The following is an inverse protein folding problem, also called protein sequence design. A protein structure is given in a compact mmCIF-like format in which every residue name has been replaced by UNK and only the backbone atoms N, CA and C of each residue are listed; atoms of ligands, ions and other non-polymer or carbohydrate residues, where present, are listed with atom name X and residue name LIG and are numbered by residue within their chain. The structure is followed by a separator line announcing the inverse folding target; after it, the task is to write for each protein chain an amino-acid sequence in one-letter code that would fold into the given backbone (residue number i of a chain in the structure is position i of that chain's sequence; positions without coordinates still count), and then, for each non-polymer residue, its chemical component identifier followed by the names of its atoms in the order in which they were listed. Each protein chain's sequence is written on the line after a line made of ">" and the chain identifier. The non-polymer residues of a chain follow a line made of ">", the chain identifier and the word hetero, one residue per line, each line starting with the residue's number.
data_IF_678477882489
#
_entry.id   IF_678477882489
#
_cell.length_a   1.000
_cell.length_b   1.000
_cell.length_c   1.000
_cell.angle_alpha   90.00
_cell.angle_beta   90.00
_cell.angle_gamma   90.00
#
_symmetry.space_group_name_H-M   'P 1'
#
loop_
_entity.id
_entity.type
_entity.pdbx_description
1 polymer ?
#
# COMPACT_ATOMS: atom_id res chain seq x y z
N UNK A 1 -7.79 -22.23 -4.13
CA UNK A 1 -6.99 -21.92 -3.29
C UNK A 1 -7.33 -22.38 -1.73
N UNK A 2 -8.62 -23.08 -1.65
CA UNK A 2 -9.12 -23.09 -0.25
C UNK A 2 -9.43 -22.58 0.58
N UNK A 3 -9.72 -21.09 0.50
CA UNK A 3 -10.49 -20.12 1.32
C UNK A 3 -11.69 -19.71 1.03
N UNK A 4 -12.80 -19.58 1.96
CA UNK A 4 -13.85 -19.43 1.84
C UNK A 4 -14.11 -17.91 0.77
N UNK A 5 -14.68 -17.70 0.29
CA UNK A 5 -15.54 -16.51 -0.80
C UNK A 5 -16.22 -15.61 0.09
N UNK A 6 -15.74 -14.69 1.05
CA UNK A 6 -16.82 -13.91 2.03
C UNK A 6 -16.08 -12.37 1.89
N UNK A 7 -16.91 -11.70 2.01
CA UNK A 7 -17.01 -10.10 1.00
C UNK A 7 -15.37 -9.79 1.37
N UNK A 8 -14.81 -9.85 2.38
CA UNK A 8 -13.77 -9.56 2.84
C UNK A 8 -12.46 -10.51 2.09
N UNK A 9 -12.68 -11.25 2.08
CA UNK A 9 -11.70 -12.42 1.51
C UNK A 9 -11.63 -11.67 -0.16
N UNK A 10 -12.79 -11.58 -1.13
CA UNK A 10 -12.90 -10.91 -2.39
C UNK A 10 -12.59 -9.41 -2.33
N UNK A 11 -12.24 -9.03 -1.18
CA UNK A 11 -11.84 -7.62 -1.32
C UNK A 11 -10.48 -7.52 -1.17
N UNK A 12 -9.51 -8.45 -0.39
CA UNK A 12 -8.18 -9.20 -0.18
C UNK A 12 -7.86 -9.13 -2.03
N UNK A 13 -8.52 -10.27 -2.21
CA UNK A 13 -8.27 -11.02 -3.51
C UNK A 13 -8.26 -9.64 -4.82
N UNK A 14 -9.76 -8.71 -4.77
CA UNK A 14 -9.74 -7.37 -5.46
C UNK A 14 -8.18 -6.46 -5.22
N UNK A 15 -7.85 -6.33 -3.70
CA UNK A 15 -6.96 -5.56 -4.34
C UNK A 15 -5.30 -5.55 -4.59
N UNK A 16 -4.92 -7.51 -4.29
CA UNK A 16 -4.08 -7.29 -4.81
C UNK A 16 -3.77 -7.76 -6.72
N UNK A 17 -5.18 -8.12 -6.85
CA UNK A 17 -5.38 -8.16 -8.40
C UNK A 17 -4.66 -6.81 -8.89
N UNK A 18 -5.35 -5.67 -8.62
CA UNK A 18 -5.11 -4.43 -9.01
C UNK A 18 -3.63 -4.11 -8.31
N UNK A 19 -2.54 -4.27 -7.65
CA UNK A 19 -1.58 -4.29 -7.93
C UNK A 19 -0.90 -5.19 -8.81
N UNK A 20 -1.13 -6.41 -9.02
CA UNK A 20 -0.61 -7.57 -10.34
C UNK A 20 -1.18 -6.13 -11.80
N UNK A 21 -2.07 -5.70 -11.63
CA UNK A 21 -2.50 -5.01 -13.20
C UNK A 21 -2.11 -3.62 -13.55
N UNK A 22 -1.93 -2.73 -12.18
CA UNK A 22 -1.15 -1.55 -12.26
C UNK A 22 0.35 -1.67 -12.80
N UNK A 23 1.08 -2.42 -12.80
CA UNK A 23 2.21 -3.28 -13.95
C UNK A 23 2.07 -2.62 -15.10
N UNK A 24 0.51 -2.79 -15.47
CA UNK A 24 0.51 -2.11 -16.69
C UNK A 24 1.04 -0.78 -17.20
N UNK A 25 1.20 0.54 -15.82
CA UNK A 25 1.71 1.41 -16.30
C UNK A 25 3.34 1.34 -16.08
N UNK A 26 3.58 0.32 -16.14
CA UNK A 26 5.59 0.09 -15.83
C UNK A 26 6.05 0.15 -17.19
N UNK A 27 5.37 0.11 -18.33
CA UNK A 27 6.41 -0.22 -19.32
C UNK A 27 5.73 1.56 -19.94
N UNK A 28 4.68 2.26 -19.89
CA UNK A 28 4.00 3.37 -20.10
C UNK A 28 4.61 4.70 -19.44
N UNK A 29 4.89 4.22 -17.78
CA UNK A 29 6.32 5.28 -17.65
C UNK A 29 7.37 5.52 -17.86
N UNK A 30 8.14 4.57 -18.85
CA UNK A 30 9.47 4.58 -18.76
C UNK A 30 9.37 5.29 -20.69
N UNK A 31 8.34 5.03 -21.51
CA UNK A 31 7.81 5.66 -22.49
C UNK A 31 7.92 7.06 -22.58
N UNK A 32 6.52 7.48 -21.64
CA UNK A 32 6.58 8.68 -21.01
C UNK A 32 7.56 9.54 -20.60
N UNK A 33 8.57 9.24 -20.03
CA UNK A 33 9.84 10.10 -19.29
C UNK A 33 10.98 10.32 -20.86
N UNK A 34 11.24 9.26 -21.33
CA UNK A 34 11.79 9.30 -22.36
C UNK A 34 11.33 9.75 -23.58
N UNK A 35 10.17 9.25 -24.16
CA UNK A 35 9.88 9.65 -25.85
C UNK A 35 8.89 11.08 -25.39
N UNK A 36 8.09 11.54 -24.22
CA UNK A 36 7.45 12.45 -24.08
C UNK A 36 8.17 13.75 -23.49
N UNK A 37 8.33 13.74 -22.07
CA UNK A 37 9.72 14.24 -21.54
C UNK A 37 11.19 14.45 -21.96
N UNK A 38 11.36 13.44 -22.50
CA UNK A 38 12.30 13.99 -23.46
C UNK A 38 13.78 14.00 -22.49
N UNK A 39 13.41 13.25 -21.13
CA UNK A 39 14.66 12.61 -20.04
C UNK A 39 15.84 11.96 -20.47
N UNK A 40 16.99 12.48 -19.86
CA UNK A 40 18.10 11.22 -20.08
C UNK A 40 17.66 10.15 -18.83
N UNK A 41 18.06 8.91 -19.20
CA UNK A 41 18.04 7.81 -18.74
C UNK A 41 18.75 8.15 -16.92
N UNK A 42 19.44 8.73 -16.87
CA UNK A 42 19.79 9.64 -15.41
C UNK A 42 18.53 10.08 -14.65
N UNK A 43 18.16 11.27 -15.56
CA UNK A 43 16.99 11.64 -14.92
C UNK A 43 15.68 10.82 -14.39
N UNK A 44 15.49 9.85 -15.64
CA UNK A 44 14.29 8.73 -15.42
C UNK A 44 14.52 8.29 -14.71
N UNK A 45 16.02 7.41 -14.52
CA UNK A 45 16.42 6.63 -13.27
C UNK A 45 15.40 7.45 -11.65
N UNK A 46 16.01 8.38 -11.45
CA UNK A 46 15.92 9.55 -10.11
C UNK A 46 13.87 9.73 -10.13
N UNK A 47 13.47 10.23 -11.35
CA UNK A 47 12.18 10.22 -11.05
C UNK A 47 11.65 8.52 -10.82
N UNK A 48 11.69 7.20 -10.96
CA UNK A 48 11.26 6.15 -10.67
C UNK A 48 12.43 5.80 -9.34
N UNK A 49 13.28 6.25 -9.02
CA UNK A 49 13.66 5.77 -7.56
C UNK A 49 12.77 7.02 -6.57
N UNK A 50 11.99 8.08 -7.13
CA UNK A 50 11.25 8.85 -6.33
C UNK A 50 10.03 8.63 -6.15
N UNK A 51 9.42 7.75 -7.24
CA UNK A 51 8.13 6.84 -7.10
C UNK A 51 8.08 5.71 -6.21
N UNK A 52 8.92 5.35 -5.59
CA UNK A 52 9.62 3.88 -4.92
C UNK A 52 9.45 4.55 -3.39
N UNK A 53 9.51 5.27 -3.20
CA UNK A 53 9.70 5.94 -1.61
C UNK A 53 8.53 5.90 -1.05
N UNK A 54 7.64 5.51 -1.43
CA UNK A 54 6.28 5.07 -0.54
C UNK A 54 6.42 3.82 -0.60
N UNK A 55 6.77 2.88 -0.96
CA UNK A 55 6.79 1.50 -0.71
C UNK A 55 8.25 1.28 0.42
N UNK A 56 9.30 2.28 0.47
CA UNK A 56 10.34 2.02 1.51
C UNK A 56 10.28 2.28 2.97
N UNK A 57 9.16 3.24 3.05
CA UNK A 57 8.15 3.73 4.48
C UNK A 57 6.98 3.03 5.08
N UNK A 58 6.75 1.81 4.09
CA UNK A 58 5.55 1.19 4.39
C UNK A 58 5.50 1.02 5.93
N UNK A 59 6.27 0.42 7.00
CA UNK A 59 5.76 0.44 8.28
C UNK A 59 5.49 1.83 8.89
N UNK A 60 5.51 3.22 7.86
CA UNK A 60 4.92 4.27 8.84
C UNK A 60 3.33 4.63 8.33
N UNK A 61 2.90 3.92 6.99
CA UNK A 61 1.42 3.70 6.42
C UNK A 61 0.87 3.46 7.50
N UNK A 62 1.28 1.58 8.22
CA UNK A 62 0.59 1.34 8.74
C UNK A 62 0.46 1.56 10.28
N UNK A 63 1.60 2.28 11.00
CA UNK A 63 1.72 2.90 12.22
C UNK A 63 0.16 4.44 11.72
N UNK A 64 0.24 4.85 10.98
CA UNK A 64 -0.40 6.21 10.53
C UNK A 64 -2.15 5.62 10.74
N UNK A 65 -2.53 4.62 10.05
CA UNK A 65 -3.85 4.37 9.91
C UNK A 65 -4.20 3.20 11.41
N UNK A 66 -3.32 2.68 12.32
CA UNK A 66 -3.76 2.47 13.37
C UNK A 66 -3.94 3.46 14.52
N UNK A 67 -3.04 4.37 14.37
CA UNK A 67 -2.97 5.55 15.30
C UNK A 67 -4.15 6.66 14.98
N UNK A 68 -4.57 6.64 13.54
CA UNK A 68 -5.40 7.96 13.55
C UNK A 68 -6.71 7.75 12.74
N UNK A 69 -7.63 7.33 13.18
CA UNK A 69 -8.73 6.47 12.70
C UNK A 69 -9.63 7.84 11.89
N UNK A 70 -9.99 7.70 10.71
CA UNK A 70 -10.60 8.65 9.49
C UNK A 70 -12.18 8.54 9.90
N UNK A 71 -12.80 8.79 9.95
CA UNK A 71 -13.94 9.06 10.38
C UNK A 71 -15.00 7.83 10.78
N UNK A 72 -13.99 7.53 12.02
CA UNK A 72 -13.69 6.49 12.79
C UNK A 72 -14.01 5.04 12.73
N UNK A 73 -13.26 4.95 10.99
CA UNK A 73 -12.48 3.81 10.51
C UNK A 73 -10.96 3.64 10.50
N UNK A 74 -10.59 2.48 10.95
CA UNK A 74 -8.89 2.65 10.58
C UNK A 74 -8.44 2.28 9.29
N UNK A 75 -9.31 1.31 8.54
CA UNK A 75 -8.77 0.69 7.32
C UNK A 75 -9.58 1.33 6.01
N UNK A 76 -11.22 0.88 6.37
CA UNK A 76 -12.41 1.28 5.17
C UNK A 76 -12.23 2.73 4.73
N UNK A 77 -11.67 3.52 5.60
CA UNK A 77 -11.80 4.99 5.30
C UNK A 77 -10.15 5.46 4.10
N UNK A 78 -9.43 4.87 4.81
CA UNK A 78 -8.21 4.71 4.03
C UNK A 78 -8.21 4.13 3.15
N UNK A 79 -8.93 2.94 2.89
CA UNK A 79 -8.89 2.44 1.60
C UNK A 79 -9.72 3.09 0.21
N UNK A 80 -10.64 3.75 0.93
CA UNK A 80 -11.71 4.21 -0.08
C UNK A 80 -10.96 6.05 -0.41
N UNK A 81 -10.07 6.34 0.65
CA UNK A 81 -9.63 7.46 0.41
C UNK A 81 -7.81 7.45 -0.45
N UNK A 82 -7.52 7.01 -0.49
CA UNK A 82 -6.29 5.89 -1.53
C UNK A 82 -6.63 5.98 -2.61
N UNK A 83 -7.92 5.11 -2.35
CA UNK A 83 -8.55 4.64 -3.83
C UNK A 83 -8.88 6.22 -5.08
N UNK A 84 -9.47 6.78 -4.38
CA UNK A 84 -9.75 7.80 -4.87
C UNK A 84 -8.50 9.02 -4.86
N UNK A 85 -7.66 9.29 -4.18
CA UNK A 85 -5.77 9.81 -4.43
C UNK A 85 -5.40 9.30 -5.64
N UNK A 86 -5.19 8.08 -5.75
CA UNK A 86 -4.53 6.84 -7.13
C UNK A 86 -5.52 7.38 -8.14
N UNK A 87 -6.69 6.91 -8.13
CA UNK A 87 -7.35 7.92 -9.29
C UNK A 87 -7.06 9.09 -9.84
N UNK A 88 -7.09 9.91 -9.07
CA UNK A 88 -6.70 11.35 -9.25
C UNK A 88 -5.38 11.64 -10.10
N UNK A 89 -4.36 10.87 -9.20
CA UNK A 89 -3.09 10.65 -9.78
C UNK A 89 -2.76 10.44 -11.36
N UNK A 90 -3.20 8.99 -10.92
CA UNK A 90 -3.40 8.75 -12.93
C UNK A 90 -4.36 9.62 -13.64
N UNK A 91 -5.14 9.81 -13.31
CA UNK A 91 -6.11 10.94 -14.28
C UNK A 91 -5.41 12.40 -14.68
N UNK A 92 -4.38 12.82 -13.82
CA UNK A 92 -3.79 13.66 -13.92
C UNK A 92 -2.53 13.55 -15.17
N UNK A 93 -1.91 12.48 -14.77
CA UNK A 93 -0.72 11.95 -15.65
C UNK A 93 -1.15 11.75 -16.98
N UNK A 94 -2.60 11.41 -17.31
CA UNK A 94 -3.18 10.91 -18.29
C UNK A 94 -3.37 12.01 -19.47
N UNK A 95 -3.26 13.18 -18.81
CA UNK A 95 -3.48 14.73 -19.48
C UNK A 95 -2.34 14.46 -20.84
N UNK A 96 -0.71 14.15 -20.28
CA UNK A 96 0.29 14.11 -20.53
C UNK A 96 0.64 15.07 -20.55
N UNK A 97 1.88 15.66 -21.84
CA UNK A 97 2.75 16.65 -21.63
C UNK A 97 2.12 18.17 -21.21
N UNK A 98 1.19 17.97 -21.50
CA UNK A 98 -0.21 19.55 -21.79
C UNK A 98 -0.38 19.57 -19.84
N UNK A 99 -0.24 19.37 -18.78
CA UNK A 99 -0.02 19.23 -17.60
C UNK A 99 1.18 18.70 -16.95
N UNK A 100 1.35 17.75 -17.37
CA UNK A 100 3.06 17.08 -16.70
C UNK A 100 4.49 17.17 -17.39
N UNK A 101 4.30 19.25 -17.46
CA UNK A 101 5.83 19.27 -18.30
C UNK A 101 7.00 18.74 -17.74
N UNK A 102 7.53 18.73 -16.58
CA UNK A 102 8.49 18.61 -16.31
C UNK A 102 8.79 17.09 -15.05
N UNK A 103 10.03 16.90 -14.86
CA UNK A 103 10.33 15.98 -14.05
C UNK A 103 9.91 15.82 -12.83
N UNK A 104 9.43 17.31 -12.24
CA UNK A 104 9.13 17.44 -10.82
C UNK A 104 7.98 16.85 -10.59
N UNK A 105 6.81 17.43 -11.47
CA UNK A 105 6.04 17.17 -11.85
C UNK A 105 5.65 15.96 -11.95
N UNK A 106 6.51 15.15 -12.67
CA UNK A 106 5.82 13.54 -13.19
C UNK A 106 6.63 12.62 -11.72
N UNK A 107 7.14 13.25 -11.43
CA UNK A 107 8.21 12.30 -10.13
C UNK A 107 7.19 12.38 -8.83
N UNK A 108 6.11 13.51 -8.60
CA UNK A 108 5.06 13.94 -7.45
C UNK A 108 4.26 12.69 -8.00
N UNK A 109 3.57 13.02 -8.72
CA UNK A 109 2.10 12.38 -9.25
C UNK A 109 2.90 11.03 -9.28
N UNK A 110 3.74 10.13 -9.85
CA UNK A 110 3.83 8.65 -9.67
C UNK A 110 4.50 8.59 -8.36
N UNK A 111 4.98 9.23 -7.59
CA UNK A 111 5.29 9.10 -6.01
C UNK A 111 3.84 8.85 -5.41
N UNK A 112 2.60 9.94 -5.56
CA UNK A 112 1.37 9.89 -5.26
C UNK A 112 0.48 8.22 -5.92
N UNK A 113 0.65 8.20 -6.72
CA UNK A 113 0.08 6.90 -7.05
C UNK A 113 0.34 5.51 -6.58
N UNK A 114 1.84 6.05 -6.44
CA UNK A 114 2.63 4.61 -5.95
C UNK A 114 2.58 4.66 -4.32
N UNK A 115 1.98 5.76 -3.51
CA UNK A 115 1.24 5.52 -2.05
C UNK A 115 0.14 5.74 -2.06
N UNK A 116 -0.58 5.64 -2.71
CA UNK A 116 -2.03 5.10 -3.06
C UNK A 116 -1.89 3.53 -2.92
N UNK A 117 -1.11 3.05 -3.68
CA UNK A 117 -1.41 1.41 -4.09
C UNK A 117 -0.03 1.14 -2.42
N UNK A 118 1.07 1.44 -2.27
CA UNK A 118 1.96 0.99 -1.37
C UNK A 118 0.89 1.19 0.30
N UNK A 119 0.08 2.46 0.39
CA UNK A 119 -0.48 2.25 1.44
C UNK A 119 -2.08 1.41 1.67
N UNK A 120 -2.69 1.03 0.52
CA UNK A 120 -3.84 0.25 0.48
C UNK A 120 -3.10 -1.41 0.25
N UNK A 121 -2.06 -1.11 0.02
CA UNK A 121 -1.29 -2.90 0.49
C UNK A 121 -0.94 -2.74 1.89
N UNK A 122 -0.71 -2.18 2.75
CA UNK A 122 -0.48 -2.24 4.21
C UNK A 122 -2.12 -2.17 4.68
N UNK A 123 -3.02 -1.80 4.44
CA UNK A 123 -4.27 -1.72 4.99
C UNK A 123 -4.96 -3.61 4.89
N UNK A 124 -4.32 -3.97 3.42
CA UNK A 124 -4.69 -5.41 3.29
C UNK A 124 -4.02 -5.95 3.56
N UNK A 125 -2.92 -6.07 4.10
CA UNK A 125 -1.97 -7.06 4.61
C UNK A 125 -2.30 -6.92 6.45
N UNK A 126 -2.97 -5.91 6.90
CA UNK A 126 -3.10 -6.08 8.36
C UNK A 126 -4.56 -6.76 8.14
N UNK A 127 -5.46 -6.65 7.33
CA UNK A 127 -6.09 -7.64 7.53
C UNK A 127 -6.05 -9.68 6.99
N UNK A 128 -4.99 -9.49 5.93
CA UNK A 128 -4.90 -10.79 6.28
C UNK A 128 -4.39 -11.01 7.86
N UNK A 129 -3.15 -10.77 7.85
CA UNK A 129 -2.71 -11.10 9.50
C UNK A 129 -3.85 -11.04 10.48
N UNK A 130 -4.73 -10.34 10.52
CA UNK A 130 -5.67 -10.60 11.31
C UNK A 130 -6.55 -11.62 11.16
N UNK A 131 -7.18 -12.27 10.18
CA UNK A 131 -7.90 -13.33 10.07
C UNK A 131 -7.04 -14.40 9.89
N UNK A 132 -5.32 -14.46 9.81
CA UNK A 132 -4.09 -15.47 9.99
C UNK A 132 -4.31 -16.10 11.27
N UNK A 133 -4.51 -15.03 12.31
CA UNK A 133 -4.42 -15.06 13.61
C UNK A 133 -5.56 -15.64 14.50
N UNK A 134 -6.60 -15.32 13.70
CA UNK A 134 -8.21 -15.69 14.16
C UNK A 134 -8.29 -17.26 13.63
N UNK A 135 -7.97 -18.30 12.74
CA UNK A 135 -7.98 -19.08 11.98
C UNK A 135 -6.68 -19.68 12.83
N UNK A 136 -7.37 -20.99 13.87
CA UNK A 136 -6.15 -22.15 14.25
C UNK A 136 -5.87 -23.06 13.40
N UNK A 137 -5.65 -22.88 12.54
CA UNK A 137 -5.36 -23.50 11.47
C UNK A 137 -4.02 -23.18 10.43
N UNK A 138 -2.60 -23.63 10.32
CA UNK A 138 -1.77 -23.11 9.74
C UNK A 138 -1.78 -23.58 8.07
N UNK A 139 -3.21 -24.32 7.50
CA UNK A 139 -3.27 -24.13 6.45
C UNK A 139 -4.23 -23.32 6.12
N UNK A 140 -4.80 -22.61 6.56
CA UNK A 140 -5.49 -21.15 5.79
C UNK A 140 -4.23 -20.13 6.14
N UNK A 141 -3.54 -19.92 6.87
CA UNK A 141 -2.86 -18.67 6.37
C UNK A 141 -1.83 -19.12 5.20
N UNK A 142 -1.17 -20.12 4.76
CA UNK A 142 -0.82 -20.49 3.74
C UNK A 142 -1.87 -20.46 2.60
N UNK A 143 -3.12 -20.84 2.61
CA UNK A 143 -3.72 -20.43 1.37
C UNK A 143 -4.28 -19.10 1.38
N UNK A 144 -4.11 -18.25 2.24
CA UNK A 144 -4.50 -16.99 2.15
C UNK A 144 -3.20 -16.05 1.54
N UNK A 145 -2.19 -16.49 1.43
CA UNK A 145 -1.00 -16.02 1.25
C UNK A 145 -1.19 -16.52 -0.61
N UNK A 146 -1.28 -17.34 -1.04
CA UNK A 146 -1.13 -18.01 -1.83
C UNK A 146 -2.58 -17.69 -2.91
N UNK A 147 -3.40 -17.21 -2.09
CA UNK A 147 -4.87 -16.36 -2.96
C UNK A 147 -3.86 -15.16 -3.28
N UNK A 148 -3.53 -14.35 -2.10
CA UNK A 148 -2.79 -12.51 -2.32
C UNK A 148 -1.62 -12.90 -3.46
N UNK A 149 -0.53 -13.63 -3.38
CA UNK A 149 0.46 -13.71 -4.53
C UNK A 149 -0.25 -14.44 -5.50
N UNK A 150 -1.35 -15.37 -6.44
CA UNK A 150 -2.13 -15.60 -6.95
C UNK A 150 -2.81 -14.66 -7.55
N UNK A 151 -3.21 -13.30 -7.25
CA UNK A 151 -3.99 -12.62 -7.71
C UNK A 151 -3.33 -11.69 -8.07
N UNK A 152 -1.83 -11.08 -7.38
CA UNK A 152 -0.92 -10.43 -8.08
C UNK A 152 -0.50 -10.73 -9.00
N UNK A 153 -0.43 -11.79 -9.34
CA UNK A 153 0.24 -13.13 -10.50
C UNK A 153 -0.48 -12.74 -11.64
N UNK A 154 -1.58 -12.85 -11.37
CA UNK A 154 -2.63 -13.37 -12.51
C UNK A 154 -2.82 -11.87 -13.09
N UNK A 155 -3.19 -10.77 -12.07
CA UNK A 155 -3.04 -9.55 -12.48
C UNK A 155 -1.95 -8.97 -13.72
N UNK A 156 -0.52 -9.36 -13.08
CA UNK A 156 0.42 -8.97 -13.91
C UNK A 156 0.88 -9.50 -15.07
N UNK A 157 0.68 -11.06 -14.83
CA UNK A 157 0.02 -11.78 -16.61
C UNK A 157 -0.49 -10.90 -17.65
N UNK A 158 -2.34 -10.39 -17.00
CA UNK A 158 -2.99 -10.09 -18.15
C UNK A 158 -2.39 -8.33 -18.31
N UNK A 159 -2.13 -7.95 -17.29
CA UNK A 159 -0.83 -6.40 -17.57
C UNK A 159 0.14 -6.34 -18.21
N UNK A 160 0.89 -7.39 -18.30
CA UNK A 160 1.99 -7.67 -19.09
C UNK A 160 1.56 -8.40 -20.87
N UNK A 161 0.79 -9.01 -20.67
CA UNK A 161 -0.18 -9.03 -22.56
C UNK A 161 -0.64 -8.23 -22.99
N UNK A 162 -0.90 -7.01 -22.27
CA UNK A 162 -1.85 -6.01 -23.18
C UNK A 162 -0.65 -4.55 -23.01
N UNK A 163 -0.18 -4.66 -22.23
CA UNK A 163 0.77 -3.33 -22.12
C UNK A 163 1.60 -2.84 -23.51
N UNK A 164 2.08 -3.66 -24.35
CA UNK A 164 2.79 -3.35 -25.11
C UNK A 164 1.85 -2.96 -26.26
N UNK A 165 0.83 -3.40 -26.74
CA UNK A 165 0.02 -3.35 -28.17
C UNK A 165 -0.61 -1.80 -27.60
N UNK A 166 -0.94 -1.75 -26.26
CA UNK A 166 -1.82 -0.38 -26.01
C UNK A 166 -1.15 0.75 -25.59
N UNK A 167 0.78 0.78 -25.10
CA UNK A 167 1.38 1.96 -25.30
C UNK A 167 2.13 1.93 -26.53
N UNK A 168 1.66 1.48 -27.75
CA UNK A 168 2.29 1.56 -29.11
C UNK A 168 1.11 1.65 -29.65
N UNK A 169 -0.05 1.86 -29.49
CA UNK A 169 -1.29 1.83 -30.40
C UNK A 169 -1.55 3.12 -29.96
N UNK A 170 -2.01 3.29 -28.43
CA UNK A 170 -2.85 4.23 -28.01
C UNK A 170 -1.49 5.58 -26.83
N UNK A 171 -0.61 5.04 -27.36
CA UNK A 171 0.49 5.64 -26.62
C UNK A 171 -0.06 5.82 -24.79
N UNK A 172 1.29 6.49 -23.75
CA UNK A 172 1.14 6.49 -22.34
C UNK A 172 0.25 6.80 -21.99
N UNK A 173 -0.25 8.06 -22.15
CA UNK A 173 -1.78 8.98 -22.08
C UNK A 173 -2.90 8.39 -21.64
N UNK A 174 -2.64 7.45 -22.79
CA UNK A 174 -4.26 6.52 -22.71
C UNK A 174 -4.38 5.38 -21.94
N UNK A 175 -2.49 4.59 -21.63
CA UNK A 175 -2.30 3.74 -20.46
C UNK A 175 -2.26 4.00 -19.55
N UNK A 176 -2.60 5.40 -19.42
CA UNK A 176 -2.67 6.07 -17.41
C UNK A 176 -4.29 6.23 -17.09
N UNK A 177 -4.67 6.98 -18.57
CA UNK A 177 -6.34 6.86 -18.27
C UNK A 177 -7.05 5.52 -17.97
N UNK A 178 -6.80 4.18 -18.29
CA UNK A 178 -6.97 3.27 -17.97
C UNK A 178 -6.58 2.77 -16.53
N UNK A 179 -5.41 2.82 -16.10
CA UNK A 179 -5.13 2.59 -14.96
C UNK A 179 -5.66 3.72 -14.34
N UNK A 180 -6.10 4.86 -13.78
CA UNK A 180 -6.76 5.38 -13.52
C UNK A 180 -8.18 5.03 -12.74
N UNK A 181 -8.80 3.93 -13.31
CA UNK A 181 -9.92 3.09 -13.37
C UNK A 181 -9.32 2.13 -11.88
N UNK A 182 -8.70 0.81 -11.93
CA UNK A 182 -8.25 0.34 -11.09
C UNK A 182 -8.01 0.60 -9.38
N UNK A 183 -7.48 2.23 -8.98
CA UNK A 183 -7.73 2.62 -7.94
C UNK A 183 -9.16 2.66 -7.38
N UNK A 184 -10.08 3.15 -8.38
CA UNK A 184 -11.51 2.84 -7.47
C UNK A 184 -11.64 1.72 -7.72
N UNK A 185 -11.73 0.48 -7.71
CA UNK A 185 -11.74 -0.69 -7.29
C UNK A 185 -11.26 -0.82 -5.94
N UNK A 186 -10.16 -0.30 -5.53
CA UNK A 186 -9.58 -0.26 -4.13
C UNK A 186 -10.50 0.33 -3.14
N UNK A 187 -11.15 1.80 -3.63
CA UNK A 187 -12.11 2.36 -3.11
C UNK A 187 -13.78 1.23 -3.06
N UNK A 188 -13.57 1.02 -3.99
CA UNK A 188 -14.85 -0.30 -3.78
C UNK A 188 -14.31 -1.36 -3.03
N UNK A 189 -13.55 -1.69 -2.72
CA UNK A 189 -13.20 -2.93 -1.92
C UNK A 189 -13.50 -2.55 -0.55
N UNK A 190 -13.16 -1.01 -0.28
CA UNK A 190 -13.37 -0.73 0.88
C UNK A 190 -15.15 -1.31 1.83
N UNK A 191 -15.80 -1.34 0.32
CA UNK A 191 -17.20 -1.45 0.96
C UNK A 191 -17.82 -3.15 1.24
N UNK A 192 -16.45 -3.78 1.01
CA UNK A 192 -16.34 -4.82 1.02
C UNK A 192 -16.31 -5.51 2.59
N UNK A 193 -15.18 -4.67 3.03
CA UNK A 193 -14.25 -4.37 4.37
C UNK A 193 -15.10 -4.42 5.44
N UNK A 194 -15.64 -5.26 7.07
CA UNK A 194 -16.23 -5.33 7.58
C UNK A 194 -15.55 -4.57 8.69
N UNK A 195 -15.61 -3.70 9.03
CA UNK A 195 -14.93 -2.78 10.16
C UNK A 195 -16.44 -1.92 11.06
N UNK A 196 -16.44 -2.46 12.12
CA UNK A 196 -17.58 -2.01 13.11
C UNK A 196 -16.51 -0.27 13.40
N UNK A 197 -17.50 0.56 13.32
CA UNK A 197 -16.73 2.17 13.42
C UNK A 197 -17.11 2.06 15.39
N UNK A 198 -14.96 2.66 15.51
CA UNK A 198 -14.97 3.40 16.77
C UNK A 198 -15.16 4.57 16.97
N UNK A 199 -15.70 5.02 18.11
CA UNK A 199 -16.03 6.29 18.82
C UNK A 199 -14.81 6.38 19.48
N UNK A 200 -14.22 8.02 18.87
CA UNK A 200 -12.96 8.57 19.16
C UNK A 200 -12.78 8.31 20.98
N UNK A 201 -13.98 8.30 21.55
CA UNK A 201 -13.76 8.06 23.18
C UNK A 201 -13.19 6.91 23.66
N UNK A 202 -13.66 5.61 22.97
CA UNK A 202 -13.15 4.11 23.39
C UNK A 202 -12.07 3.84 22.79
N UNK A 203 -11.52 4.56 21.83
CA UNK A 203 -10.02 4.20 21.51
C UNK A 203 -8.63 5.17 23.20
N UNK A 204 -9.44 5.89 22.93
CA UNK A 204 -8.38 6.62 24.70
C UNK A 204 -8.75 5.66 26.10
N UNK A 205 -9.93 4.94 26.34
CA UNK A 205 -10.17 3.60 26.99
C UNK A 205 -9.24 2.50 26.98
N UNK A 206 -9.22 2.10 25.31
CA UNK A 206 -8.32 1.23 25.23
C UNK A 206 -6.59 1.47 25.48
N UNK A 207 -6.69 2.66 25.03
CA UNK A 207 -4.88 2.47 25.27
C UNK A 207 -4.73 2.93 27.17
N UNK A 208 -5.50 3.77 27.98
CA UNK A 208 -5.77 3.63 29.04
C UNK A 208 -6.02 2.27 29.79
N UNK A 209 -6.72 1.00 29.25
CA UNK A 209 -6.72 -0.26 30.11
C UNK A 209 -5.65 -1.13 29.77
N UNK A 210 -4.80 -0.63 28.32
CA UNK A 210 -3.94 -1.36 28.45
C UNK A 210 -2.55 -1.09 29.26
N UNK A 211 -2.37 -0.42 29.64
CA UNK A 211 -1.66 0.52 30.92
C UNK A 211 -2.16 0.39 32.39
N UNK A 212 -3.60 0.14 32.54
CA UNK A 212 -4.21 -0.79 33.95
C UNK A 212 -3.72 -1.96 34.22
N UNK A 213 -3.49 -2.41 33.42
CA UNK A 213 -3.09 -3.68 33.40
C UNK A 213 -1.64 -4.23 34.14
N UNK A 214 -1.09 -3.16 34.77
CA UNK A 214 0.34 -3.23 35.16
C UNK A 214 0.14 -2.10 36.50
N UNK A 215 -0.33 -2.55 37.55
CA UNK A 215 0.25 -1.66 39.02
C UNK A 215 -0.36 -0.19 39.02
N UNK A 216 -1.10 0.34 40.08
CA UNK A 216 -1.76 1.30 40.69
C UNK A 216 -1.92 2.59 40.06
N UNK A 217 -3.22 3.07 40.71
CA UNK A 217 -3.60 4.40 40.43
C UNK A 217 -2.85 5.99 40.56
N UNK A 218 -2.10 6.29 39.05
CA UNK A 218 -2.20 7.73 39.10
C UNK A 218 -2.91 8.76 38.31
N UNK A 219 -3.42 9.88 38.43
CA UNK A 219 -4.03 10.80 37.74
C UNK A 219 -3.53 10.26 35.97
N UNK A 220 -5.30 10.99 35.54
CA UNK A 220 -5.77 11.50 34.47
C UNK A 220 -4.83 12.72 33.78
N UNK A 221 -4.00 12.11 32.52
CA UNK A 221 -3.11 13.16 31.63
C UNK A 221 -3.84 12.65 30.87
N UNK A 222 -3.99 13.58 30.00
CA UNK A 222 -4.36 13.26 28.52
C UNK A 222 -3.32 12.77 27.72
N UNK A 223 -2.93 12.28 27.32
CA UNK A 223 -1.68 11.41 26.85
C UNK A 223 -1.89 11.80 25.56
N UNK A 224 -1.07 12.87 25.06
CA UNK A 224 -0.79 13.50 23.90
C UNK A 224 -0.46 12.62 22.68
N UNK A 225 -0.95 12.73 21.32
CA UNK A 225 -0.77 11.57 20.68
C UNK A 225 0.67 11.11 20.30
N UNK A 226 1.70 12.09 20.33
CA UNK A 226 2.98 12.44 20.38
C UNK A 226 3.23 11.46 21.52
N UNK A 227 2.74 11.49 22.45
CA UNK A 227 3.23 10.56 23.79
C UNK A 227 3.13 8.83 23.07
N UNK A 228 2.09 8.51 22.73
CA UNK A 228 1.58 6.96 22.21
C UNK A 228 2.24 6.99 20.98
N UNK A 229 2.62 7.73 20.33
CA UNK A 229 4.06 7.63 19.41
C UNK A 229 5.43 7.45 19.86
N UNK A 230 5.58 8.07 20.82
CA UNK A 230 7.05 7.30 21.28
C UNK A 230 7.24 5.96 22.18
N UNK A 231 5.68 5.91 22.97
CA UNK A 231 5.43 4.53 23.56
C UNK A 231 5.77 3.57 22.17
N UNK A 232 5.07 3.66 21.33
CA UNK A 232 5.30 2.84 19.86
C UNK A 232 6.68 2.84 19.23
N UNK A 233 7.12 4.00 19.19
CA UNK A 233 8.55 3.93 18.59
C UNK A 233 9.52 2.96 19.39
N UNK A 234 9.82 3.51 20.99
CA UNK A 234 10.51 2.63 21.94
C UNK A 234 10.08 1.06 21.83
N UNK A 235 8.84 0.27 21.91
CA UNK A 235 8.26 -0.80 21.80
C UNK A 235 9.15 -1.41 20.53
N UNK A 236 8.88 -0.88 19.46
CA UNK A 236 9.21 -1.01 17.82
C UNK A 236 10.86 -1.21 17.98
N UNK A 237 11.36 -0.15 18.53
CA UNK A 237 13.05 -0.16 18.80
C UNK A 237 13.55 -1.33 19.42
N UNK A 238 12.45 -1.86 20.77
CA UNK A 238 13.49 -3.11 21.51
C UNK A 238 12.68 -4.09 20.81
N UNK A 239 11.64 -4.11 19.97
CA UNK A 239 11.70 -5.34 19.03
C UNK A 239 12.80 -5.22 17.84
N UNK A 240 13.29 -4.27 17.54
CA UNK A 240 13.93 -4.65 16.16
C UNK A 240 15.59 -4.92 17.06
N UNK A 241 15.62 -4.35 18.35
CA UNK A 241 17.13 -4.96 19.12
C UNK A 241 17.13 -6.40 18.92
N UNK A 242 15.86 -7.11 18.69
CA UNK A 242 16.11 -8.46 19.09
C UNK A 242 16.81 -9.31 18.38
N UNK A 243 17.75 -10.46 18.17
CA UNK A 243 18.65 -11.23 17.57
C UNK A 243 18.18 -11.59 17.06
N UNK A 244 16.77 -12.49 17.28
CA UNK A 244 15.44 -13.05 16.35
C UNK A 244 15.36 -12.19 15.09
N UNK A 245 15.54 -10.89 15.26
CA UNK A 245 14.82 -10.37 13.68
C UNK A 245 16.15 -9.78 12.97
N UNK A 246 16.75 -9.88 13.61
CA UNK A 246 18.69 -9.29 13.05
C UNK A 246 18.81 -10.57 11.74
N UNK A 247 18.76 -11.70 11.84
CA UNK A 247 19.04 -12.55 11.27
C UNK A 247 18.01 -12.60 9.84
N UNK A 248 17.16 -12.43 9.77
CA UNK A 248 15.87 -12.18 8.58
C UNK A 248 15.86 -11.11 7.98
N UNK A 249 16.27 -9.96 8.94
CA UNK A 249 16.60 -8.76 8.35
C UNK A 249 17.42 -8.56 7.33
N UNK A 250 18.79 -9.15 7.52
CA UNK A 250 19.96 -9.17 7.01
C UNK A 250 20.10 -9.40 5.96
N UNK A 251 19.15 -10.44 6.22
CA UNK A 251 18.71 -11.40 4.69
C UNK A 251 18.15 -11.09 3.43
N UNK A 252 17.19 -10.21 4.29
CA UNK A 252 16.43 -9.99 3.16
C UNK A 252 17.20 -8.40 2.48
N UNK A 253 17.55 -7.51 3.52
CA UNK A 253 18.49 -6.47 2.98
C UNK A 253 19.71 -6.99 1.76
N UNK A 254 20.47 -7.86 2.18
CA UNK A 254 21.37 -8.54 0.97
C UNK A 254 21.09 -9.17 0.21
N UNK A 255 19.62 -9.53 0.38
CA UNK A 255 18.83 -10.55 -1.14
C UNK A 255 18.31 -9.32 -2.21
N UNK A 256 17.68 -8.40 -1.45
CA UNK A 256 17.94 -6.83 -2.10
C UNK A 256 18.61 -6.18 -2.32
N UNK A 257 19.53 -6.35 -2.01
CA UNK A 257 21.37 -5.77 -2.78
C UNK A 257 21.96 -6.17 -3.55
N UNK A 258 21.57 -7.47 -3.86
CA UNK A 258 21.90 -8.30 -5.17
C UNK A 258 21.47 -7.89 -5.90
N UNK A 259 22.39 -7.68 -7.20
CA UNK A 259 21.77 -7.10 -8.63
C UNK A 259 21.44 -8.13 -9.16
N UNK A 260 20.07 -7.59 -9.76
CA UNK A 260 18.71 -8.54 -10.30
C UNK A 260 19.55 -8.51 -11.72
N UNK A 261 20.00 -10.13 -12.29
CA UNK A 261 19.91 -10.17 -14.14
C UNK A 261 18.33 -9.53 -14.58
N UNK A 262 18.61 -8.28 -14.86
CA UNK A 262 17.68 -7.56 -15.97
C UNK A 262 17.05 -8.62 -17.09
#
# INVERSE_FOLDING_TARGET
>A
FGVPMTPETSAIALVYFVQGVIGLASLAKSFFLKDELHLSPAEAAVVMSISSLPWLVKPLWGFISDTVPLFGYKRKSYLCLMGVVGCVAWSTLSQGVSVVDNRWTASFLFAVGSLSIAFSDVLIDSIVVERARESEDNSTTGSLQSLCWGMVAFGGIASSYFSGELVEEKGSAFVFACTAVFPLLIAGAAFLVKEERKDFSTSSEMVANVVVSGGEREEEKNVSVVEAGKETLSTLWSVVKQKQIWGPALFMCLWQATPSPG
#
